data_IF_658889800729
#
_entry.id   IF_658889800729
#
_cell.length_a   1.000
_cell.length_b   1.000
_cell.length_c   1.000
_cell.angle_alpha   90.00
_cell.angle_beta   90.00
_cell.angle_gamma   90.00
#
_symmetry.space_group_name_H-M   'P 1'
#
loop_
_entity.id
_entity.type
_entity.pdbx_description
1 polymer ?
#
# COMPACT_ATOMS: atom_id res chain seq x y z
N UNK A 1 -13.55 -21.04 -15.59
CA UNK A 1 -14.21 -20.08 -14.54
C UNK A 1 -14.25 -20.79 -12.87
N UNK A 2 -13.18 -19.35 -12.11
CA UNK A 2 -13.41 -20.39 -10.94
C UNK A 2 -14.56 -20.35 -10.01
N UNK A 3 -14.64 -20.90 -8.82
CA UNK A 3 -15.78 -20.89 -7.98
C UNK A 3 -16.36 -19.28 -7.60
N UNK A 4 -15.87 -18.95 -7.08
CA UNK A 4 -15.97 -17.06 -7.07
C UNK A 4 -16.41 -16.30 -8.30
N UNK A 5 -16.02 -16.62 -9.30
CA UNK A 5 -16.01 -16.09 -10.85
C UNK A 5 -17.46 -16.89 -11.38
N UNK A 6 -18.07 -17.97 -11.27
CA UNK A 6 -19.14 -18.41 -10.99
C UNK A 6 -19.96 -18.02 -10.00
N UNK A 7 -20.02 -17.28 -8.80
CA UNK A 7 -20.50 -16.27 -8.10
C UNK A 7 -21.09 -14.85 -8.84
N UNK A 8 -19.89 -14.38 -9.07
CA UNK A 8 -20.03 -13.04 -9.36
C UNK A 8 -20.60 -12.92 -11.05
N UNK A 9 -20.39 -14.50 -11.70
CA UNK A 9 -21.30 -14.31 -13.03
C UNK A 9 -22.67 -14.35 -12.63
N UNK A 10 -23.39 -15.38 -11.68
CA UNK A 10 -24.71 -14.95 -11.21
C UNK A 10 -24.96 -13.82 -10.50
N UNK A 11 -24.50 -13.13 -10.01
CA UNK A 11 -24.83 -11.83 -9.32
C UNK A 11 -25.08 -10.92 -10.60
N UNK A 12 -24.29 -10.98 -11.79
CA UNK A 12 -24.54 -9.85 -13.02
C UNK A 12 -25.79 -10.18 -13.93
N UNK A 13 -25.69 -11.75 -13.49
CA UNK A 13 -27.21 -12.28 -14.80
C UNK A 13 -28.43 -11.98 -13.61
N UNK A 14 -28.45 -11.30 -12.53
CA UNK A 14 -29.46 -11.27 -12.08
C UNK A 14 -30.05 -9.66 -11.72
N UNK A 15 -28.45 -8.64 -11.35
CA UNK A 15 -28.96 -7.63 -11.13
C UNK A 15 -28.59 -6.82 -11.89
N UNK A 16 -27.58 -7.28 -13.45
CA UNK A 16 -26.85 -6.38 -14.26
C UNK A 16 -25.59 -6.32 -14.26
N UNK A 17 -24.77 -5.49 -14.92
CA UNK A 17 -23.47 -5.17 -14.73
C UNK A 17 -23.12 -4.44 -13.20
N UNK A 18 -22.05 -4.85 -13.08
CA UNK A 18 -21.37 -4.23 -11.74
C UNK A 18 -20.21 -3.30 -12.07
N UNK A 19 -20.02 -2.54 -10.96
CA UNK A 19 -18.30 -1.57 -11.18
C UNK A 19 -17.17 -2.43 -10.78
N UNK A 20 -16.22 -2.17 -11.43
CA UNK A 20 -14.68 -2.74 -11.22
C UNK A 20 -14.34 -2.72 -9.57
N UNK A 21 -15.30 -1.74 -9.05
CA UNK A 21 -15.14 -1.84 -7.53
C UNK A 21 -15.38 -2.89 -6.89
N UNK A 22 -16.83 -3.26 -7.38
CA UNK A 22 -17.28 -4.01 -6.49
C UNK A 22 -16.40 -5.74 -6.88
N UNK A 23 -16.13 -5.92 -8.16
CA UNK A 23 -15.63 -7.13 -8.85
C UNK A 23 -14.22 -7.06 -8.07
N UNK A 24 -13.24 -6.46 -7.61
CA UNK A 24 -12.11 -6.62 -6.70
C UNK A 24 -12.26 -6.54 -5.58
N UNK A 25 -13.33 -5.78 -4.97
CA UNK A 25 -13.93 -5.98 -3.49
C UNK A 25 -14.15 -7.86 -3.39
N UNK A 26 -15.03 -8.13 -4.24
CA UNK A 26 -15.12 -9.84 -4.31
C UNK A 26 -13.90 -10.68 -4.88
N UNK A 27 -13.21 -10.52 -5.93
CA UNK A 27 -12.12 -11.00 -5.91
C UNK A 27 -11.33 -10.97 -4.66
N UNK A 28 -11.17 -9.96 -4.15
CA UNK A 28 -9.71 -9.84 -3.11
C UNK A 28 -10.20 -10.23 -1.82
N UNK A 29 -11.57 -9.61 -1.69
CA UNK A 29 -11.77 -9.74 -0.22
C UNK A 29 -13.32 -10.84 -0.18
N UNK A 30 -13.64 -11.46 -0.71
CA UNK A 30 -14.95 -12.59 -0.44
C UNK A 30 -14.39 -13.36 0.70
N UNK A 31 -15.26 -13.36 1.56
CA UNK A 31 -15.12 -14.43 2.81
C UNK A 31 -14.24 -15.68 2.71
N UNK A 32 -14.65 -15.92 2.11
CA UNK A 32 -14.57 -17.57 1.86
C UNK A 32 -13.53 -17.80 0.51
N UNK A 33 -13.73 -17.29 -0.02
CA UNK A 33 -13.33 -17.56 -1.91
C UNK A 33 -12.35 -16.09 -2.48
N UNK A 34 -11.89 -15.55 -1.69
CA UNK A 34 -10.99 -13.67 -1.98
C UNK A 34 -9.82 -14.34 -1.98
N UNK A 35 -8.62 -13.82 -2.45
CA UNK A 35 -7.80 -13.78 -2.62
C UNK A 35 -6.63 -13.64 -1.26
N UNK A 36 -7.26 -12.78 -0.36
CA UNK A 36 -6.11 -12.26 0.30
C UNK A 36 -6.89 -13.73 1.68
N UNK A 37 -7.80 -14.23 1.94
CA UNK A 37 -8.24 -15.28 2.82
C UNK A 37 -8.22 -16.59 2.04
N UNK A 38 -7.57 -16.88 0.85
CA UNK A 38 -7.00 -18.80 0.53
C UNK A 38 -5.79 -18.68 0.39
N UNK A 39 -4.83 -17.71 0.00
CA UNK A 39 -3.64 -17.87 -0.12
C UNK A 39 -2.81 -17.24 1.00
N UNK A 40 -1.08 -17.60 0.78
CA UNK A 40 -0.79 -16.99 1.29
C UNK A 40 0.09 -15.82 -0.12
N UNK A 41 -0.17 -14.85 -0.28
CA UNK A 41 0.02 -13.77 -1.39
C UNK A 41 1.10 -13.64 -1.48
N UNK A 42 2.09 -13.42 -0.28
CA UNK A 42 3.71 -12.67 -0.14
C UNK A 42 4.32 -13.79 -0.15
N UNK A 43 6.10 -13.38 -0.66
CA UNK A 43 6.74 -14.30 -0.21
C UNK A 43 7.10 -15.24 -1.60
N UNK A 44 8.59 -15.69 -1.77
CA UNK A 44 9.39 -16.50 -2.49
C UNK A 44 7.95 -17.81 -3.05
N UNK A 45 7.08 -18.05 -2.67
CA UNK A 45 6.23 -19.40 -2.72
C UNK A 45 4.51 -18.42 -2.63
N UNK A 46 4.63 -16.76 -2.86
CA UNK A 46 3.78 -16.01 -3.16
C UNK A 46 3.23 -16.37 -4.61
N UNK A 47 2.39 -14.92 -5.46
CA UNK A 47 1.98 -14.20 -6.72
C UNK A 47 3.54 -13.09 -6.68
N UNK A 48 3.86 -12.69 -5.83
CA UNK A 48 4.63 -11.15 -5.02
C UNK A 48 5.78 -11.44 -4.39
N UNK A 49 6.86 -10.42 -5.16
CA UNK A 49 8.38 -10.53 -4.26
C UNK A 49 7.79 -9.46 -3.85
N UNK A 50 7.77 -8.55 -2.25
CA UNK A 50 7.19 -7.28 -2.25
C UNK A 50 8.39 -6.33 -1.41
N UNK A 51 9.47 -5.54 -1.49
CA UNK A 51 10.30 -4.81 -1.11
C UNK A 51 10.63 -5.51 0.21
N UNK A 52 9.88 -5.66 1.32
CA UNK A 52 10.50 -6.30 2.44
C UNK A 52 11.13 -7.87 2.27
N UNK A 53 10.47 -8.27 1.47
CA UNK A 53 10.90 -9.67 1.50
C UNK A 53 11.98 -9.58 -0.04
N UNK A 54 12.38 -8.51 -0.37
CA UNK A 54 13.68 -8.87 -1.92
C UNK A 54 14.80 -8.51 -0.33
N UNK A 55 14.87 -8.08 0.78
CA UNK A 55 15.98 -7.40 1.76
C UNK A 55 15.41 -6.82 2.60
N UNK A 56 16.11 -7.58 4.19
CA UNK A 56 15.82 -6.90 5.35
C UNK A 56 16.47 -5.01 5.16
N UNK A 57 17.25 -4.84 4.52
CA UNK A 57 17.94 -3.14 4.18
C UNK A 57 16.83 -2.56 4.30
N UNK A 58 15.55 -2.95 3.52
CA UNK A 58 14.29 -2.00 3.16
C UNK A 58 13.80 -1.59 4.80
N UNK A 59 13.34 -2.79 5.24
CA UNK A 59 12.70 -2.55 6.83
C UNK A 59 13.52 -1.74 7.80
N UNK A 60 14.79 -2.58 7.49
CA UNK A 60 16.11 -1.52 8.04
C UNK A 60 15.81 -0.40 8.50
N UNK A 61 15.94 0.18 6.80
CA UNK A 61 15.59 1.85 6.89
C UNK A 61 14.27 2.55 6.73
N UNK A 62 13.30 1.51 6.75
CA UNK A 62 12.16 2.27 7.10
C UNK A 62 12.12 2.20 9.12
N UNK A 63 12.91 1.08 9.64
CA UNK A 63 12.84 1.36 11.05
C UNK A 63 13.62 2.40 11.71
N UNK A 64 15.01 2.54 11.09
CA UNK A 64 15.59 3.95 10.98
C UNK A 64 14.86 5.36 11.27
N UNK A 65 14.14 5.62 9.98
CA UNK A 65 13.11 6.98 9.64
C UNK A 65 12.03 6.44 11.10
N UNK A 66 11.82 5.55 11.22
CA UNK A 66 10.46 5.71 12.36
C UNK A 66 11.32 5.90 13.69
N UNK A 67 12.15 5.19 14.10
CA UNK A 67 13.67 5.60 15.35
C UNK A 67 13.81 7.18 15.21
N UNK A 68 14.09 7.72 14.02
CA UNK A 68 14.03 8.95 13.87
C UNK A 68 13.13 10.19 14.25
N UNK A 69 11.99 9.57 13.50
CA UNK A 69 10.20 10.18 13.98
C UNK A 69 10.28 10.37 15.56
N UNK A 70 10.79 9.00 16.88
CA UNK A 70 10.48 8.81 18.15
C UNK A 70 11.23 9.90 18.26
N UNK A 71 12.92 10.15 18.32
CA UNK A 71 13.67 11.08 18.69
C UNK A 71 13.30 12.52 18.43
N UNK A 72 12.79 13.02 17.08
CA UNK A 72 12.34 13.91 16.82
C UNK A 72 11.16 15.06 17.36
N UNK A 73 10.11 13.88 18.08
CA UNK A 73 9.20 14.01 18.84
C UNK A 73 9.52 13.96 20.07
N UNK A 74 10.39 14.03 20.38
CA UNK A 74 10.63 14.30 21.73
C UNK A 74 10.68 13.03 22.87
N UNK A 75 11.32 11.75 22.34
CA UNK A 75 10.81 10.58 22.87
C UNK A 75 9.19 10.41 23.74
N UNK A 76 8.36 10.51 23.05
CA UNK A 76 6.90 9.79 23.45
C UNK A 76 6.68 9.07 24.11
N UNK A 77 6.07 8.92 25.15
CA UNK A 77 5.61 7.60 26.23
C UNK A 77 4.68 7.93 26.57
N UNK A 78 3.82 6.91 26.32
CA UNK A 78 3.36 6.11 25.32
C UNK A 78 3.60 6.51 23.81
N UNK A 79 3.73 6.03 22.81
CA UNK A 79 4.02 5.98 21.53
C UNK A 79 3.31 4.89 20.74
N UNK A 80 2.21 5.09 19.49
CA UNK A 80 1.79 4.04 19.01
C UNK A 80 2.54 3.74 17.36
N UNK A 81 2.98 2.54 17.43
CA UNK A 81 3.25 2.13 15.60
C UNK A 81 1.93 1.63 15.30
N UNK A 82 2.05 1.51 14.09
CA UNK A 82 1.18 1.02 13.86
C UNK A 82 1.71 0.66 11.89
N UNK A 83 0.89 -0.78 11.68
CA UNK A 83 1.56 -0.98 10.44
C UNK A 83 -0.08 -1.40 9.61
N UNK A 84 -0.09 -1.65 8.29
CA UNK A 84 -1.89 -1.86 7.96
C UNK A 84 -1.11 -2.30 6.31
N UNK A 85 -2.08 -3.63 6.60
CA UNK A 85 -1.37 -4.74 5.66
C UNK A 85 -0.47 -5.19 5.96
N UNK A 86 0.28 -5.58 6.79
CA UNK A 86 1.58 -6.05 6.93
C UNK A 86 1.47 -7.34 7.03
N UNK A 87 1.06 -8.16 5.64
CA UNK A 87 1.38 -9.15 4.75
C UNK A 87 1.98 -10.29 6.22
N UNK A 88 2.91 -10.78 6.17
CA UNK A 88 3.92 -12.01 6.76
C UNK A 88 4.51 -11.38 7.86
N UNK A 89 4.24 -10.12 8.27
CA UNK A 89 5.08 -9.32 9.49
C UNK A 89 6.32 -9.12 8.97
N UNK A 90 6.96 -9.52 7.86
CA UNK A 90 8.64 -8.92 7.96
C UNK A 90 9.42 -7.79 7.89
N UNK A 91 8.11 -6.79 7.53
CA UNK A 91 8.62 -5.44 7.52
C UNK A 91 8.53 -4.74 9.30
N UNK A 92 7.51 -5.36 9.65
CA UNK A 92 7.59 -4.96 11.03
C UNK A 92 8.53 -5.74 12.05
N UNK A 93 8.54 -6.86 11.66
CA UNK A 93 10.01 -7.91 12.16
C UNK A 93 11.50 -6.98 12.00
N UNK A 94 11.60 -6.48 10.90
CA UNK A 94 13.24 -5.35 11.02
C UNK A 94 13.15 -3.90 11.35
N UNK A 95 11.79 -3.78 11.54
CA UNK A 95 11.66 -2.04 11.87
C UNK A 95 11.82 -2.46 13.25
N UNK A 96 10.85 -3.18 14.07
CA UNK A 96 11.21 -3.37 15.73
C UNK A 96 12.97 -3.48 15.94
N UNK A 97 13.36 -4.66 15.21
CA UNK A 97 15.11 -4.95 15.52
C UNK A 97 15.80 -4.20 15.01
N UNK A 98 15.55 -2.89 14.12
CA UNK A 98 16.20 -1.61 13.98
C UNK A 98 16.00 -0.83 15.19
N UNK A 99 14.87 -0.58 15.64
CA UNK A 99 14.33 0.23 16.53
C UNK A 99 15.03 -0.08 17.68
N UNK A 100 15.20 -1.38 18.10
CA UNK A 100 16.01 -2.32 19.69
C UNK A 100 17.11 -1.48 19.46
N UNK A 101 17.84 -1.62 18.03
CA UNK A 101 19.71 -1.09 18.01
C UNK A 101 19.89 0.38 17.92
N UNK A 102 19.05 1.01 17.59
CA UNK A 102 19.01 2.68 17.19
C UNK A 102 18.22 3.46 18.40
N UNK A 103 17.46 3.30 18.99
CA UNK A 103 16.38 4.01 19.91
C UNK A 103 15.65 2.58 20.93
N UNK A 104 16.55 1.52 22.13
CA UNK A 104 16.29 0.78 22.79
C UNK A 104 15.13 0.80 23.55
N UNK A 105 15.14 2.63 23.89
CA UNK A 105 14.05 3.28 24.98
C UNK A 105 12.64 3.10 24.69
N UNK A 106 12.76 3.19 23.18
CA UNK A 106 11.54 3.24 22.22
C UNK A 106 10.79 2.08 22.73
N UNK A 107 11.50 0.79 22.22
CA UNK A 107 10.67 -0.46 22.77
C UNK A 107 9.97 -0.45 23.82
N UNK A 108 10.68 0.43 25.19
CA UNK A 108 10.02 -0.24 26.82
C UNK A 108 8.59 1.16 26.17
N UNK A 109 8.22 1.95 25.55
CA UNK A 109 6.93 2.61 25.46
C UNK A 109 5.95 2.54 24.19
N UNK A 110 6.72 1.60 22.94
CA UNK A 110 6.38 1.64 21.91
C UNK A 110 4.89 0.33 22.46
N UNK A 111 3.55 0.83 21.47
CA UNK A 111 2.74 -0.34 21.43
C UNK A 111 2.54 -0.38 19.81
N UNK A 112 2.26 -1.39 19.43
CA UNK A 112 2.25 -1.90 18.20
C UNK A 112 0.90 -2.25 17.78
N UNK A 113 0.57 -2.04 16.95
CA UNK A 113 -0.82 -2.07 16.35
C UNK A 113 -0.96 -3.26 14.86
N UNK A 114 -1.17 -3.74 14.61
CA UNK A 114 -1.25 -4.70 13.57
C UNK A 114 -2.30 -4.92 12.69
N UNK A 115 -3.00 -3.95 11.47
CA UNK A 115 -3.98 -4.23 10.86
C UNK A 115 -4.33 -5.08 9.42
N UNK A 116 -4.78 -6.30 10.14
CA UNK A 116 -4.72 -7.52 9.23
C UNK A 116 -6.36 -7.89 9.34
N UNK A 117 -7.02 -8.05 7.81
CA UNK A 117 -8.74 -8.62 7.80
C UNK A 117 -8.03 -9.84 7.67
N UNK A 118 -7.14 -11.17 7.44
CA UNK A 118 -6.73 -11.98 7.01
C UNK A 118 -6.48 -12.87 8.45
N UNK A 119 -7.29 -13.87 9.20
CA UNK A 119 -7.11 -14.31 10.08
C UNK A 119 -5.96 -15.11 10.34
N UNK A 120 -5.67 -15.86 9.30
CA UNK A 120 -4.12 -17.00 8.71
C UNK A 120 -3.35 -16.27 8.95
N UNK A 121 -3.30 -14.47 8.33
CA UNK A 121 -1.83 -13.87 8.15
C UNK A 121 -1.11 -13.26 9.66
N UNK A 122 -2.75 -13.01 10.77
CA UNK A 122 -2.48 -12.44 11.48
C UNK A 122 -1.54 -13.42 12.59
N UNK A 123 -2.43 -15.37 12.16
CA UNK A 123 -1.56 -15.74 13.21
C UNK A 123 0.09 -16.09 12.36
N UNK A 124 0.58 -15.97 11.37
CA UNK A 124 1.56 -15.90 11.03
C UNK A 124 2.40 -15.00 11.67
N UNK A 125 1.93 -13.92 11.68
CA UNK A 125 2.53 -12.46 12.11
C UNK A 125 2.65 -12.57 13.48
N UNK A 126 1.76 -13.48 14.41
CA UNK A 126 2.10 -13.71 15.84
C UNK A 126 3.20 -14.78 15.97
N UNK A 127 3.96 -15.55 15.07
CA UNK A 127 4.31 -16.62 15.20
C UNK A 127 5.70 -15.72 15.27
N UNK A 128 5.85 -15.01 13.71
CA UNK A 128 6.93 -14.02 13.68
C UNK A 128 7.52 -13.13 14.55
N UNK A 129 6.62 -12.83 15.12
CA UNK A 129 6.69 -11.41 16.22
C UNK A 129 6.85 -11.93 17.88
N UNK A 130 6.85 -13.07 18.06
CA UNK A 130 6.62 -13.15 19.50
C UNK A 130 7.70 -13.30 20.12
N UNK A 131 9.25 -12.85 19.36
CA UNK A 131 10.24 -12.61 20.24
C UNK A 131 10.74 -10.99 20.03
N UNK A 132 10.13 -10.24 19.69
CA UNK A 132 9.95 -9.28 19.02
C UNK A 132 10.44 -8.17 20.20
N UNK A 133 9.99 -8.10 21.28
CA UNK A 133 10.23 -7.76 22.62
C UNK A 133 9.09 -6.08 22.51
N UNK A 134 8.13 -6.08 22.13
CA UNK A 134 7.37 -5.21 21.87
C UNK A 134 5.93 -5.52 22.35
N UNK A 135 4.97 -4.87 22.88
CA UNK A 135 3.77 -5.10 22.77
C UNK A 135 3.07 -5.18 21.75
N UNK A 136 1.77 -5.94 21.12
CA UNK A 136 1.84 -6.12 20.43
C UNK A 136 0.10 -6.32 20.19
N UNK A 137 -0.40 -5.65 19.41
CA UNK A 137 -2.22 -6.06 19.58
C UNK A 137 -2.62 -6.08 17.75
N UNK A 138 -3.22 -6.65 17.90
CA UNK A 138 -4.27 -7.00 16.46
C UNK A 138 -5.30 -6.45 16.07
N UNK A 139 -5.94 -5.34 15.03
CA UNK A 139 -7.35 -5.12 14.46
C UNK A 139 -7.54 -5.58 13.32
N UNK A 140 -8.92 -5.61 13.07
CA UNK A 140 -9.72 -5.77 11.57
C UNK A 140 -9.18 -4.40 11.09
N UNK A 141 -9.59 -3.42 11.69
CA UNK A 141 -10.03 -1.91 10.82
C UNK A 141 -8.73 -1.06 11.40
N UNK A 142 -8.48 -0.09 10.79
CA UNK A 142 -7.31 1.38 11.17
C UNK A 142 -8.67 2.13 12.29
N UNK A 143 -9.56 1.90 12.30
CA UNK A 143 -10.79 2.23 12.91
C UNK A 143 -10.98 2.22 14.31
N UNK A 144 -10.72 0.42 14.43
CA UNK A 144 -10.92 -0.44 15.46
C UNK A 144 -9.76 0.33 16.53
N UNK A 145 -8.41 0.67 16.10
CA UNK A 145 -7.64 1.03 16.82
C UNK A 145 -8.03 2.78 17.81
N UNK A 146 -8.10 2.75 18.99
CA UNK A 146 -8.30 3.43 20.14
C UNK A 146 -7.72 4.83 19.37
N UNK A 147 -9.11 5.58 19.48
CA UNK A 147 -8.10 7.43 18.91
C UNK A 147 -7.72 8.64 19.81
N UNK A 148 -7.88 7.90 21.30
CA UNK A 148 -7.41 8.73 22.33
C UNK A 148 -5.63 8.79 22.49
N UNK A 149 -5.64 10.52 22.79
CA UNK A 149 -4.61 10.86 23.09
C UNK A 149 -3.33 10.66 24.05
N UNK A 150 -4.17 9.74 24.87
CA UNK A 150 -3.58 8.66 26.25
C UNK A 150 -2.92 7.69 25.99
N UNK A 151 -2.63 7.16 24.28
CA UNK A 151 -1.98 5.81 23.69
C UNK A 151 -0.69 6.91 23.25
N UNK A 152 -0.86 7.76 23.14
CA UNK A 152 0.73 8.78 22.35
C UNK A 152 0.41 9.20 21.04
N UNK A 153 1.41 9.73 20.59
CA UNK A 153 1.37 9.70 18.97
C UNK A 153 1.38 8.85 18.22
N UNK A 154 1.12 9.19 16.94
CA UNK A 154 0.97 7.91 16.26
C UNK A 154 2.05 7.89 14.87
N UNK A 155 2.79 6.98 15.04
CA UNK A 155 3.57 6.74 13.91
C UNK A 155 3.26 5.65 12.96
N UNK A 156 2.76 5.44 11.98
CA UNK A 156 2.40 4.53 10.86
C UNK A 156 3.08 4.13 9.41
N UNK A 157 3.06 2.65 9.13
CA UNK A 157 3.75 2.64 7.88
C UNK A 157 2.56 1.68 7.37
N UNK A 158 1.99 2.24 5.81
CA UNK A 158 1.81 1.33 4.61
C UNK A 158 2.80 0.57 3.88
N UNK A 159 2.95 -0.47 3.22
CA UNK A 159 3.58 -0.82 2.11
C UNK A 159 3.16 -1.86 0.96
N UNK A 160 2.61 -1.32 0.23
CA UNK A 160 1.88 -2.01 -0.81
C UNK A 160 0.32 -2.56 -0.29
N UNK A 161 -0.28 -1.46 -0.03
CA UNK A 161 -1.76 -1.75 0.54
C UNK A 161 -2.95 -0.98 -0.13
N UNK A 162 -2.70 0.55 -0.82
CA UNK A 162 -3.11 1.33 -1.37
C UNK A 162 -3.61 0.68 -2.69
N UNK A 163 -2.76 -0.06 -3.66
CA UNK A 163 -3.09 -0.53 -4.49
C UNK A 163 -4.00 -1.93 -4.65
N UNK A 164 -4.14 -2.41 -3.95
CA UNK A 164 -5.30 -3.80 -3.73
C UNK A 164 -6.23 -3.03 -3.46
N UNK A 165 -6.46 -1.61 -2.82
CA UNK A 165 -8.02 -1.16 -2.73
C UNK A 165 -8.65 -1.37 -3.72
N UNK A 166 -10.28 -0.99 -3.61
CA UNK A 166 -10.73 -1.24 -5.29
C UNK A 166 -10.82 0.51 -5.69
N UNK A 167 -10.68 0.24 -6.63
CA UNK A 167 -11.26 1.66 -7.50
C UNK A 167 -12.35 1.46 -8.37
N UNK A 168 -12.45 2.63 -9.14
CA UNK A 168 -13.47 2.90 -10.30
C UNK A 168 -12.43 3.41 -11.74
N UNK A 169 -12.69 2.86 -13.10
CA UNK A 169 -12.71 3.24 -13.97
C UNK A 169 -13.47 3.68 -14.87
N UNK A 170 -13.22 5.08 -15.38
CA UNK A 170 -13.85 6.37 -16.38
C UNK A 170 -13.56 5.88 -17.51
N UNK A 171 -14.41 5.72 -18.74
CA UNK A 171 -13.89 5.87 -20.25
C UNK A 171 -14.72 6.85 -20.46
N UNK A 172 -13.80 7.58 -21.64
CA UNK A 172 -14.41 8.89 -22.65
C UNK A 172 -15.07 7.79 -23.59
N UNK A 173 -16.41 8.75 -23.99
CA UNK A 173 -17.43 7.83 -25.07
C UNK A 173 -17.72 9.08 -25.22
N UNK A 174 -18.24 9.11 -26.51
CA UNK A 174 -18.86 10.73 -26.77
C UNK A 174 -18.77 12.08 -26.58
N UNK A 175 -17.31 12.25 -25.63
CA UNK A 175 -16.79 13.29 -25.33
C UNK A 175 -16.73 13.37 -23.36
N UNK A 176 -17.42 12.36 -22.82
CA UNK A 176 -17.73 12.41 -21.60
C UNK A 176 -17.31 11.03 -21.03
N UNK A 177 -16.86 11.43 -19.68
CA UNK A 177 -16.46 10.04 -18.82
C UNK A 177 -17.05 9.65 -18.40
N UNK A 178 -17.80 7.68 -18.57
CA UNK A 178 -18.99 7.44 -17.92
C UNK A 178 -18.20 5.78 -17.20
N UNK A 179 -18.44 5.51 -16.57
CA UNK A 179 -18.18 3.98 -15.68
C UNK A 179 -17.64 3.03 -16.52
N UNK A 180 -16.88 2.46 -16.28
CA UNK A 180 -16.66 1.30 -17.10
C UNK A 180 -17.00 0.44 -16.27
N UNK A 181 -17.95 -1.22 -16.71
CA UNK A 181 -18.29 -1.51 -16.02
C UNK A 181 -18.20 -2.98 -16.46
N UNK A 182 -18.54 -3.84 -15.57
CA UNK A 182 -18.12 -5.66 -16.24
C UNK A 182 -19.98 -5.94 -15.97
N UNK A 183 -19.96 -6.68 -17.55
CA UNK A 183 -20.92 -7.13 -17.74
C UNK A 183 -20.49 -8.72 -18.25
N UNK A 184 -21.39 -9.76 -18.08
CA UNK A 184 -20.92 -10.67 -19.04
C UNK A 184 -21.74 -10.63 -20.68
N UNK A 185 -20.85 -11.48 -21.31
CA UNK A 185 -21.01 -12.06 -22.85
C UNK A 185 -22.48 -12.91 -23.09
N UNK A 186 -22.41 -13.19 -24.24
CA UNK A 186 -23.11 -14.46 -24.68
C UNK A 186 -22.98 -15.79 -24.48
N UNK A 187 -21.55 -15.91 -24.15
CA UNK A 187 -20.99 -17.37 -23.46
C UNK A 187 -21.13 -17.27 -22.46
N UNK A 188 -21.67 -16.12 -21.65
CA UNK A 188 -21.38 -16.15 -19.98
C UNK A 188 -19.71 -15.59 -19.75
N UNK A 189 -19.22 -14.45 -20.41
CA UNK A 189 -17.34 -14.50 -20.14
C UNK A 189 -17.61 -13.17 -19.75
N UNK A 190 -16.74 -12.65 -18.61
CA UNK A 190 -16.82 -11.18 -17.79
C UNK A 190 -15.78 -10.12 -19.37
N UNK A 191 -16.42 -9.28 -19.41
CA UNK A 191 -15.99 -8.23 -20.35
C UNK A 191 -16.61 -6.75 -19.74
N UNK A 192 -15.49 -6.34 -20.37
CA UNK A 192 -15.86 -4.48 -19.89
C UNK A 192 -17.06 -3.75 -20.81
N UNK A 193 -17.92 -3.03 -19.98
CA UNK A 193 -18.94 -2.37 -21.30
C UNK A 193 -19.09 -1.08 -20.28
N UNK A 194 -19.96 -0.02 -21.15
CA UNK A 194 -19.69 1.41 -20.70
C UNK A 194 -21.19 1.52 -19.58
N UNK A 195 -21.11 1.86 -18.77
CA UNK A 195 -22.09 2.25 -17.81
C UNK A 195 -23.34 3.32 -18.24
N UNK A 196 -24.04 3.91 -17.21
CA UNK A 196 -24.83 4.51 -17.35
C UNK A 196 -24.42 5.88 -16.21
N UNK A 197 -23.87 5.86 -15.52
CA UNK A 197 -23.17 6.64 -14.72
C UNK A 197 -21.52 7.36 -15.48
N UNK A 198 -21.45 8.71 -15.07
CA UNK A 198 -20.82 9.53 -15.21
C UNK A 198 -20.12 9.73 -14.22
N UNK A 199 -19.24 10.13 -14.13
CA UNK A 199 -18.10 11.37 -13.51
C UNK A 199 -18.63 12.88 -13.33
N UNK A 200 -18.10 13.65 -12.02
CA UNK A 200 -17.83 15.11 -11.79
C UNK A 200 -16.80 15.54 -12.23
N UNK A 201 -16.79 16.51 -13.50
CA UNK A 201 -15.79 16.53 -14.49
C UNK A 201 -15.03 17.53 -13.49
N UNK A 202 -15.04 17.84 -12.26
CA UNK A 202 -14.32 18.76 -11.05
C UNK A 202 -13.55 17.84 -10.56
N UNK A 203 -13.58 16.37 -10.31
CA UNK A 203 -12.83 15.40 -9.95
C UNK A 203 -11.20 15.16 -11.37
N UNK A 204 -11.67 15.36 -12.18
CA UNK A 204 -11.16 14.94 -13.52
C UNK A 204 -9.42 15.59 -13.68
N UNK A 205 -8.77 15.16 -13.83
CA UNK A 205 -7.28 15.78 -14.41
C UNK A 205 -8.05 16.80 -15.26
N UNK A 206 -6.72 18.00 -15.12
CA UNK A 206 -6.71 19.24 -16.45
C UNK A 206 -6.64 18.45 -17.47
N UNK A 207 -7.05 19.21 -18.41
CA UNK A 207 -6.84 18.86 -19.61
C UNK A 207 -7.66 17.15 -20.38
N UNK A 208 -8.76 17.06 -19.15
CA UNK A 208 -9.64 15.94 -19.59
C UNK A 208 -10.38 16.08 -20.56
N UNK A 209 -10.58 17.30 -21.21
CA UNK A 209 -11.20 17.93 -22.52
C UNK A 209 -10.65 17.41 -23.35
N UNK A 210 -9.42 17.69 -23.93
CA UNK A 210 -8.62 16.97 -25.07
C UNK A 210 -8.50 15.63 -24.56
N UNK A 211 -8.52 14.91 -23.54
CA UNK A 211 -8.04 13.20 -23.50
C UNK A 211 -9.14 12.84 -24.90
N UNK A 212 -8.18 11.97 -25.62
CA UNK A 212 -8.56 11.34 -26.68
C UNK A 212 -9.64 10.65 -26.22
N UNK A 213 -10.83 9.74 -27.10
CA UNK A 213 -11.64 8.75 -27.01
C UNK A 213 -11.28 7.70 -26.58
N UNK A 214 -11.93 6.95 -26.03
CA UNK A 214 -11.48 5.71 -25.13
C UNK A 214 -10.58 5.79 -24.16
N UNK A 215 -10.15 7.04 -23.70
CA UNK A 215 -9.30 7.48 -22.68
C UNK A 215 -9.64 6.70 -21.02
N UNK A 216 -8.59 6.14 -20.51
CA UNK A 216 -9.36 5.90 -19.37
C UNK A 216 -8.79 6.60 -17.79
N UNK A 217 -9.71 7.24 -16.97
CA UNK A 217 -9.41 7.64 -15.86
C UNK A 217 -9.68 7.03 -14.86
N UNK A 218 -9.03 6.88 -13.63
CA UNK A 218 -8.71 6.14 -12.81
C UNK A 218 -9.16 6.92 -11.27
N UNK A 219 -10.41 6.54 -10.41
CA UNK A 219 -10.51 6.90 -9.01
C UNK A 219 -11.09 6.01 -8.46
N UNK A 220 -10.59 6.16 -7.10
CA UNK A 220 -10.22 5.64 -5.83
C UNK A 220 -10.98 5.79 -4.74
N UNK A 221 -11.81 6.66 -4.63
CA UNK A 221 -12.73 7.17 -3.23
C UNK A 221 -11.92 6.32 -2.22
N UNK A 222 -12.31 4.86 -2.24
CA UNK A 222 -11.73 4.08 -0.85
C UNK A 222 -10.13 4.41 -0.33
N UNK A 223 -9.77 4.69 -1.36
CA UNK A 223 -8.06 5.26 -0.85
C UNK A 223 -7.84 6.27 -0.66
N UNK A 224 -8.68 7.24 -1.04
CA UNK A 224 -9.11 8.78 -0.43
C UNK A 224 -9.15 8.52 1.25
N UNK A 225 -10.66 7.94 1.20
CA UNK A 225 -11.14 7.45 2.62
C UNK A 225 -10.09 7.42 3.43
N UNK A 226 -9.80 6.51 3.29
CA UNK A 226 -8.37 5.97 4.01
C UNK A 226 -7.08 6.96 4.06
N UNK A 227 -6.71 7.03 3.36
CA UNK A 227 -5.44 8.44 3.64
C UNK A 227 -6.50 9.73 4.36
N UNK A 228 -7.59 10.10 4.18
CA UNK A 228 -8.02 11.14 5.21
C UNK A 228 -8.45 10.86 6.57
N UNK A 229 -8.63 9.11 7.19
CA UNK A 229 -8.97 8.76 8.05
C UNK A 229 -7.62 9.24 9.11
N UNK A 230 -6.10 8.37 8.06
CA UNK A 230 -5.13 8.39 8.34
C UNK A 230 -4.48 10.17 9.21
N UNK A 231 -4.73 10.55 7.73
CA UNK A 231 -4.05 12.14 7.76
C UNK A 231 -4.97 12.99 9.36
N UNK A 232 -5.89 12.59 9.29
CA UNK A 232 -7.09 13.19 10.32
C UNK A 232 -6.23 12.62 11.85
N UNK A 233 -6.03 11.37 11.39
CA UNK A 233 -5.51 11.08 13.15
C UNK A 233 -4.45 11.44 13.42
N UNK A 234 -3.67 11.50 12.29
CA UNK A 234 -1.98 12.01 12.81
C UNK A 234 -2.66 14.02 13.21
N UNK A 235 -2.73 14.64 12.41
CA UNK A 235 -3.30 15.41 12.88
C UNK A 235 -3.66 15.98 13.92
N UNK A 236 -4.47 14.86 14.63
CA UNK A 236 -5.53 14.80 16.30
C UNK A 236 -4.18 14.83 17.12
N UNK A 237 -3.52 13.59 16.75
CA UNK A 237 -3.02 12.89 18.01
C UNK A 237 -1.25 13.30 17.89
N UNK A 238 -1.28 13.71 17.22
CA UNK A 238 0.30 14.20 16.23
C UNK A 238 1.01 12.70 15.66
N UNK A 239 1.96 13.13 15.27
CA UNK A 239 2.90 11.80 15.37
C UNK A 239 3.51 12.01 13.42
N UNK A 240 4.02 10.90 12.60
CA UNK A 240 3.48 10.72 11.08
C UNK A 240 3.20 9.31 10.76
N UNK A 241 3.14 9.42 9.71
CA UNK A 241 2.75 8.06 8.32
C UNK A 241 4.22 8.43 7.34
N UNK A 242 4.38 7.08 6.82
CA UNK A 242 5.34 6.71 5.36
C UNK A 242 4.37 5.75 5.07
N UNK A 243 4.06 5.88 3.99
CA UNK A 243 3.22 5.28 2.59
C UNK A 243 4.29 4.72 1.68
N UNK A 244 4.63 3.91 1.28
CA UNK A 244 4.99 3.04 0.30
C UNK A 244 4.41 2.65 -0.84
N UNK A 245 4.54 2.46 -2.16
CA UNK A 245 3.36 1.86 -2.77
C UNK A 245 3.74 2.41 -4.52
N UNK A 246 3.40 1.43 -5.21
CA UNK A 246 3.51 1.57 -6.52
C UNK A 246 3.07 2.61 -7.51
N UNK A 247 3.29 3.24 -8.31
CA UNK A 247 1.93 4.34 -8.71
C UNK A 247 2.75 5.89 -9.18
N UNK A 248 1.99 6.72 -9.41
CA UNK A 248 2.03 7.87 -10.29
C UNK A 248 1.99 9.07 -8.80
N UNK A 249 3.08 10.12 -9.39
CA UNK A 249 3.32 11.45 -8.27
C UNK A 249 2.21 12.54 -8.86
N UNK A 250 1.63 12.48 -10.15
CA UNK A 250 1.10 13.41 -11.04
C UNK A 250 -0.70 12.67 -11.34
N UNK A 251 -1.32 13.19 -11.07
CA UNK A 251 -2.53 12.86 -12.15
C UNK A 251 -2.48 13.20 -13.76
N UNK A 252 -3.52 11.68 -14.37
CA UNK A 252 -3.12 11.46 -15.22
C UNK A 252 -4.24 10.75 -16.06
N UNK A 253 -4.39 10.05 -17.18
CA UNK A 253 -5.21 9.08 -17.97
C UNK A 253 -4.45 7.65 -17.80
N UNK A 254 -4.76 6.48 -17.65
CA UNK A 254 -4.22 5.12 -17.52
C UNK A 254 -5.57 4.28 -17.68
N UNK A 255 -4.81 2.86 -18.17
CA UNK A 255 -5.27 1.76 -17.59
C UNK A 255 -4.34 0.75 -16.96
N UNK A 256 -4.33 1.32 -15.23
CA UNK A 256 -3.43 0.20 -14.96
C UNK A 256 -3.78 -0.90 -14.06
N UNK A 257 -4.87 -1.34 -14.36
CA UNK A 257 -5.55 -2.31 -13.49
C UNK A 257 -4.95 -3.86 -14.58
N UNK A 258 -3.91 -4.19 -13.47
CA UNK A 258 -3.65 -5.54 -13.57
C UNK A 258 -4.29 -6.97 -12.56
N UNK A 259 -3.40 -8.01 -13.17
CA UNK A 259 -3.76 -9.37 -12.02
C UNK A 259 -2.71 -9.71 -12.54
N UNK A 260 -2.25 -10.32 -11.29
CA UNK A 260 -1.07 -11.60 -11.21
C UNK A 260 -1.03 -12.53 -10.49
N UNK A 261 -0.82 -13.62 -11.41
CA UNK A 261 -0.72 -15.18 -10.88
C UNK A 261 0.87 -16.03 -10.90
N UNK A 262 1.45 -16.27 -10.10
CA UNK A 262 2.97 -16.89 -10.18
C UNK A 262 3.62 -16.21 -10.89
N UNK A 263 4.13 -15.35 -9.87
CA UNK A 263 4.87 -13.85 -10.66
C UNK A 263 4.87 -13.72 -12.36
N UNK A 264 3.34 -13.52 -13.14
CA UNK A 264 3.02 -12.99 -14.25
C UNK A 264 1.92 -12.89 -14.24
N UNK A 265 2.30 -11.95 -15.30
CA UNK A 265 0.60 -11.05 -15.60
C UNK A 265 -0.25 -12.06 -16.57
N UNK A 266 -1.94 -11.88 -15.44
CA UNK A 266 -2.68 -12.79 -15.80
C UNK A 266 -3.89 -11.69 -16.70
N UNK A 267 -5.25 -12.71 -17.21
CA UNK A 267 -6.33 -11.58 -17.53
C UNK A 267 -7.15 -11.19 -16.58
N UNK A 268 -7.52 -10.68 -16.08
CA UNK A 268 -8.21 -9.65 -14.89
C UNK A 268 -9.64 -10.49 -14.78
N UNK A 269 -10.06 -11.23 -15.92
CA UNK A 269 -11.22 -11.98 -15.73
C UNK A 269 -11.05 -12.90 -15.44
N UNK A 270 -9.47 -13.83 -15.79
CA UNK A 270 -9.65 -15.57 -15.79
C UNK A 270 -9.87 -16.17 -14.63
N UNK A 271 -8.96 -15.63 -13.66
CA UNK A 271 -9.17 -16.27 -11.98
C UNK A 271 -9.49 -15.11 -10.91
N UNK A 272 -10.77 -15.13 -10.84
CA UNK A 272 -11.58 -14.49 -10.02
C UNK A 272 -10.89 -15.11 -8.17
N UNK A 273 -10.01 -14.32 -7.35
CA UNK A 273 -10.16 -14.87 -5.92
C UNK A 273 -9.01 -15.57 -6.40
N UNK A 274 -8.17 -15.89 -7.14
CA UNK A 274 -6.99 -16.52 -7.68
C UNK A 274 -5.75 -15.81 -7.36
N UNK A 275 -6.24 -15.08 -8.06
CA UNK A 275 -5.28 -14.03 -9.27
C UNK A 275 -5.11 -12.59 -7.82
N UNK A 276 -4.04 -12.02 -7.84
CA UNK A 276 -4.46 -10.52 -7.23
C UNK A 276 -4.60 -9.60 -8.22
N UNK A 277 -5.58 -8.93 -8.02
CA UNK A 277 -6.00 -7.74 -8.42
C UNK A 277 -5.28 -6.27 -7.95
N UNK A 278 -4.36 -5.66 -8.88
CA UNK A 278 -4.21 -4.49 -8.36
C UNK A 278 -3.87 -3.14 -9.39
N UNK A 279 -4.01 -1.89 -8.65
CA UNK A 279 -3.82 -1.03 -9.74
C UNK A 279 -2.79 0.50 -9.47
N UNK A 280 -2.27 0.82 -9.81
CA UNK A 280 -1.26 1.90 -9.52
C UNK A 280 -2.10 3.11 -8.70
N UNK A 281 -1.21 3.76 -7.49
CA UNK A 281 -1.93 4.46 -6.59
C UNK A 281 -1.46 5.94 -7.11
N UNK A 282 -2.50 6.99 -7.15
CA UNK A 282 -2.15 8.44 -7.78
C UNK A 282 -2.18 8.80 -5.88
N UNK A 283 -0.71 9.42 -5.97
CA UNK A 283 -0.21 9.88 -4.93
C UNK A 283 -0.38 11.16 -4.72
N UNK A 284 -0.67 11.99 -5.85
CA UNK A 284 -1.35 13.31 -5.80
C UNK A 284 -2.66 13.53 -5.18
N UNK A 285 -3.45 12.62 -5.55
CA UNK A 285 -4.77 13.22 -4.60
C UNK A 285 -4.22 12.59 -3.20
N UNK A 286 -3.53 11.69 -2.70
CA UNK A 286 -3.35 11.23 -1.51
C UNK A 286 -2.59 11.99 -0.51
N UNK A 287 -1.68 13.12 -1.35
CA UNK A 287 -0.99 14.07 -0.78
C UNK A 287 -2.21 15.40 -0.57
N UNK A 288 -2.90 15.48 -1.69
CA UNK A 288 -3.91 16.29 -1.63
C UNK A 288 -4.54 16.34 -0.47
N UNK A 289 -5.00 15.19 -0.28
CA UNK A 289 -6.25 14.68 0.35
C UNK A 289 -5.66 14.56 2.19
N UNK A 290 -4.39 14.25 2.28
CA UNK A 290 -3.72 14.44 3.78
C UNK A 290 -3.55 16.04 3.94
N UNK A 291 -2.82 16.85 2.92
CA UNK A 291 -2.86 18.32 3.13
C UNK A 291 -4.05 18.73 4.12
N UNK A 292 -5.11 18.55 2.79
CA UNK A 292 -6.49 18.90 3.62
C UNK A 292 -6.70 18.27 4.90
N UNK A 293 -6.13 17.64 4.91
CA UNK A 293 -7.10 17.09 6.71
C UNK A 293 -5.86 17.67 7.56
N UNK A 294 -4.92 18.45 7.35
CA UNK A 294 -3.94 19.49 8.12
C UNK A 294 -2.86 18.87 8.58
N UNK A 295 -2.28 18.15 7.49
CA UNK A 295 -0.91 17.06 7.76
C UNK A 295 -0.05 18.39 6.69
N UNK A 296 1.21 18.20 7.23
CA UNK A 296 2.63 18.52 6.50
C UNK A 296 2.99 17.17 5.71
N UNK A 297 3.36 17.37 4.25
CA UNK A 297 3.81 16.13 3.16
C UNK A 297 4.65 16.36 2.53
N UNK A 298 5.39 15.43 2.45
CA UNK A 298 6.49 15.37 1.07
C UNK A 298 6.72 13.36 0.11
N UNK A 299 6.65 14.16 -0.71
CA UNK A 299 6.96 12.71 -1.82
C UNK A 299 7.99 12.82 -2.30
N UNK A 300 8.24 11.77 -2.72
CA UNK A 300 9.89 11.52 -3.47
C UNK A 300 9.58 9.67 -3.81
N UNK A 301 10.32 9.06 -4.95
CA UNK A 301 10.65 7.89 -5.33
C UNK A 301 11.05 7.03 -4.22
N UNK A 302 11.00 5.88 -4.61
CA UNK A 302 11.33 4.68 -3.36
C UNK A 302 13.03 4.93 -3.44
N UNK A 303 13.53 4.86 -4.91
CA UNK A 303 14.71 4.60 -4.71
C UNK A 303 15.46 6.19 -4.32
N UNK A 304 15.11 7.35 -4.48
CA UNK A 304 15.68 8.83 -3.66
C UNK A 304 15.43 8.24 -2.28
N UNK A 305 14.68 8.10 -1.57
CA UNK A 305 13.99 7.45 -0.75
C UNK A 305 14.92 6.90 0.50
N UNK A 306 15.35 5.99 -0.20
CA UNK A 306 16.52 4.50 0.13
C UNK A 306 17.74 5.04 0.26
N UNK A 307 17.86 5.73 -0.87
CA UNK A 307 19.17 6.12 -1.14
C UNK A 307 19.61 7.28 0.33
N UNK A 308 18.85 8.06 0.53
CA UNK A 308 18.63 9.36 1.27
C UNK A 308 18.98 9.27 2.64
N UNK A 309 18.41 7.67 2.53
CA UNK A 309 18.10 6.79 4.04
C UNK A 309 19.10 6.20 4.43
N UNK A 310 20.30 6.32 3.61
CA UNK A 310 21.88 5.19 3.40
C UNK A 310 21.74 4.23 2.85
N UNK A 311 21.07 3.73 1.85
CA UNK A 311 20.62 2.10 1.33
C UNK A 311 22.15 1.63 1.33
N UNK A 312 22.71 2.65 0.47
CA UNK A 312 24.39 1.80 0.09
C UNK A 312 25.38 1.94 0.83
N UNK A 313 25.31 2.65 2.49
CA UNK A 313 25.92 2.18 3.53
C UNK A 313 25.66 1.28 4.17
N UNK A 314 24.32 1.05 4.23
CA UNK A 314 23.90 0.12 4.74
C UNK A 314 24.10 -1.35 4.04
N UNK A 315 24.30 -1.46 2.61
CA UNK A 315 24.24 -2.74 2.22
C UNK A 315 26.15 -3.12 2.03
N UNK A 316 26.55 -2.10 2.19
CA UNK A 316 28.37 -1.89 2.32
C UNK A 316 28.63 -2.50 3.68
N UNK A 317 28.35 -2.24 4.96
CA UNK A 317 28.31 -2.89 6.06
C UNK A 317 28.03 -4.36 6.25
N UNK A 318 26.62 -4.51 5.97
CA UNK A 318 25.81 -6.13 5.50
C UNK A 318 26.68 -6.52 4.68
N UNK A 319 27.96 -6.52 3.61
CA UNK A 319 28.49 -7.25 2.63
C UNK A 319 30.00 -7.49 3.38
N UNK A 320 30.31 -6.66 4.63
CA UNK A 320 31.50 -6.60 5.22
C UNK A 320 32.04 -8.10 5.79
N UNK A 321 33.01 -8.64 5.10
CA UNK A 321 33.26 -9.84 5.51
C UNK A 321 33.22 -11.40 5.23
N UNK A 322 31.49 -10.95 4.12
CA UNK A 322 31.00 -11.87 3.63
C UNK A 322 31.37 -12.42 2.19
N UNK A 323 31.09 -13.68 1.93
CA UNK A 323 31.58 -14.15 0.62
C UNK A 323 31.29 -13.56 -0.89
N UNK A 324 31.81 -13.71 -1.89
CA UNK A 324 31.27 -12.94 -3.12
C UNK A 324 30.09 -13.55 -3.84
N UNK A 325 29.50 -14.55 -3.12
CA UNK A 325 27.75 -14.84 -3.57
C UNK A 325 27.23 -14.20 -2.62
N UNK A 326 27.29 -14.00 -1.58
CA UNK A 326 26.48 -12.77 -0.44
C UNK A 326 26.64 -11.58 -0.86
N UNK A 327 27.27 -10.47 -1.43
CA UNK A 327 27.99 -9.65 -1.53
C UNK A 327 27.55 -9.35 -2.89
N UNK A 328 27.43 -9.99 -3.92
CA UNK A 328 26.46 -10.28 -5.35
C UNK A 328 24.81 -10.18 -4.73
N UNK A 329 24.51 -11.08 -4.16
CA UNK A 329 23.48 -10.80 -4.11
C UNK A 329 22.98 -9.30 -2.95
N UNK A 330 23.49 -9.33 -2.10
CA UNK A 330 23.09 -7.52 -1.79
C UNK A 330 23.19 -6.51 -2.52
N UNK A 331 24.21 -6.60 -3.67
CA UNK A 331 24.05 -5.99 -4.65
C UNK A 331 22.78 -5.86 -5.87
N UNK A 332 22.09 -7.13 -6.24
CA UNK A 332 20.82 -7.41 -7.02
C UNK A 332 20.39 -6.61 -5.76
N UNK A 333 19.75 -6.96 -4.70
CA UNK A 333 18.52 -5.94 -3.73
C UNK A 333 18.96 -4.79 -3.91
N UNK A 334 20.06 -4.07 -3.51
CA UNK A 334 20.04 -2.89 -4.09
C UNK A 334 19.92 -2.53 -5.04
N UNK A 335 20.11 -3.17 -6.56
CA UNK A 335 19.27 -2.94 -7.92
C UNK A 335 17.98 -2.92 -7.56
N UNK A 336 17.53 -3.96 -7.50
CA UNK A 336 15.99 -4.08 -7.81
C UNK A 336 15.44 -3.36 -6.38
N UNK A 337 15.54 -2.59 -5.07
CA UNK A 337 14.92 -1.71 -4.76
C UNK A 337 15.23 -0.48 -5.10
N UNK A 338 16.25 0.21 -5.65
CA UNK A 338 16.76 1.21 -5.67
C UNK A 338 16.99 1.72 -7.15
N UNK A 339 17.15 0.95 -8.05
CA UNK A 339 16.81 1.30 -9.80
C UNK A 339 16.39 2.04 -10.17
N UNK A 340 15.86 3.09 -11.23
CA UNK A 340 15.02 3.58 -12.04
C UNK A 340 14.38 2.23 -12.63
N UNK A 341 15.02 1.75 -13.22
CA UNK A 341 14.36 0.51 -13.99
C UNK A 341 13.83 -0.86 -13.59
N UNK A 342 13.77 -0.66 -12.16
CA UNK A 342 13.44 -1.56 -10.75
C UNK A 342 12.01 -1.15 -10.09
N UNK A 343 12.30 -1.28 -8.76
CA UNK A 343 11.37 -1.04 -8.25
C UNK A 343 11.67 0.82 -7.82
N UNK A 344 13.05 1.20 -7.93
CA UNK A 344 13.01 2.48 -7.42
C UNK A 344 12.45 3.65 -7.44
N UNK A 345 12.17 3.54 -9.35
CA UNK A 345 11.22 4.96 -10.20
C UNK A 345 9.60 4.37 -9.54
N UNK A 346 9.12 3.10 -10.00
CA UNK A 346 7.92 3.08 -10.06
C UNK A 346 7.51 3.08 -8.65
N UNK A 347 7.93 2.79 -7.45
CA UNK A 347 7.37 2.86 -6.09
C UNK A 347 7.31 4.70 -5.59
N UNK A 348 6.41 5.02 -5.19
CA UNK A 348 6.53 6.10 -4.25
C UNK A 348 6.08 6.18 -2.58
N UNK A 349 7.13 7.26 -2.38
CA UNK A 349 6.68 7.29 -0.81
C UNK A 349 6.22 8.47 -0.41
N UNK A 350 5.28 8.73 0.32
CA UNK A 350 4.83 9.74 0.70
C UNK A 350 4.66 9.58 2.28
N UNK A 351 5.07 10.72 2.66
CA UNK A 351 5.58 10.85 4.24
C UNK A 351 4.52 12.42 4.55
N UNK A 352 3.88 11.83 6.32
CA UNK A 352 3.14 12.59 6.45
C UNK A 352 3.17 12.86 7.73
N UNK A 353 2.66 14.47 8.14
CA UNK A 353 3.02 14.56 9.50
C UNK A 353 1.94 15.64 10.26
N UNK A 354 1.92 15.79 11.75
CA UNK A 354 1.29 17.00 11.98
C UNK A 354 1.73 18.23 11.72
N UNK A 355 3.06 18.55 11.35
CA UNK A 355 3.21 19.63 10.74
C UNK A 355 4.87 20.36 12.03
N UNK A 356 4.40 19.84 13.20
CA UNK A 356 5.40 19.97 14.03
C UNK A 356 7.11 19.32 14.24
N UNK A 357 7.21 18.35 13.41
CA UNK A 357 7.99 17.52 13.11
C UNK A 357 8.58 17.53 11.64
N UNK A 358 9.94 17.75 11.46
CA UNK A 358 10.24 18.25 9.81
C UNK A 358 10.38 16.45 9.40
N UNK A 359 10.14 16.75 8.01
CA UNK A 359 10.05 15.42 7.63
C UNK A 359 11.51 15.03 6.83
N UNK A 360 12.89 14.73 7.25
CA UNK A 360 13.62 14.43 6.95
C UNK A 360 13.18 12.47 6.16
N UNK A 361 13.59 12.03 4.89
CA UNK A 361 14.81 12.98 3.78
C UNK A 361 13.90 13.70 2.92
N UNK A 362 12.74 14.52 3.73
CA UNK A 362 11.83 14.92 2.51
C UNK A 362 11.71 16.51 2.56
N UNK A 363 11.17 17.13 1.05
CA UNK A 363 10.85 18.59 1.39
C UNK A 363 9.62 18.69 1.85
N UNK A 364 9.47 19.44 2.95
CA UNK A 364 7.88 19.52 2.84
C UNK A 364 7.17 20.53 2.71
N UNK A 365 5.89 20.17 1.87
CA UNK A 365 4.95 21.24 1.08
C UNK A 365 4.09 21.56 1.96
#
# INVERSE_FOLDING_TARGET
>A
MTELGGLIARRIALTGPISLADFMAEALGHPRLGYYRRALPVGAAGDFTTAPEVSQMFGELIGAWLAERWLAMAHPSPVRLVELGPGRGTLMSDMLRTIGRLAPQMLDHVRVAMVETSPRLAEKQKEKLSDAGAKIDWFERFSDIPADTANGPLILVTNELFDAIPFRQFVKVDGRFVERMIALDDKDEFHFVSGLGGIDPALLPVGHAEAPEGAIFEAAPARTALMQEIASRIATTRGAALNVDYGHLKAGFGDTLQAMLKHGFDDVFANPGIADLTSHVDFDILDKTARASGCKTGTMTQGEFLLAMGLLDRAGRLGTGKDAAFQEKIRQDVERLAAPDQMGTLFKVLALSDGLTRLYPFETK
#
